data_IF_408227055012
#
_entry.id   IF_408227055012
#
_cell.length_a   1.000
_cell.length_b   1.000
_cell.length_c   1.000
_cell.angle_alpha   90.00
_cell.angle_beta   90.00
_cell.angle_gamma   90.00
#
_symmetry.space_group_name_H-M   'P 1'
#
loop_
_entity.id
_entity.type
_entity.pdbx_description
1 polymer ?
#
# COMPACT_ATOMS: atom_id res chain seq x y z
N UNK A 1 13.23 -10.50 9.96
CA UNK A 1 12.33 -9.63 10.05
C UNK A 1 11.70 -10.57 9.61
N UNK A 2 10.51 -10.94 10.57
CA UNK A 2 9.39 -12.01 10.12
C UNK A 2 8.50 -11.87 8.85
N UNK A 3 8.86 -12.97 7.75
CA UNK A 3 8.27 -13.12 6.63
C UNK A 3 6.62 -13.41 7.58
N UNK A 4 6.18 -13.95 8.44
CA UNK A 4 5.01 -14.38 8.46
C UNK A 4 3.84 -13.61 9.10
N UNK A 5 3.89 -12.47 9.13
CA UNK A 5 2.98 -11.00 9.36
C UNK A 5 2.48 -10.21 8.31
N UNK A 6 2.76 -10.48 6.85
CA UNK A 6 2.77 -9.33 5.80
C UNK A 6 0.54 -9.58 5.89
N UNK A 7 0.41 -10.49 5.96
CA UNK A 7 -1.07 -10.90 5.14
C UNK A 7 -1.91 -10.81 6.17
N UNK A 8 -3.05 -10.44 5.79
CA UNK A 8 -4.34 -9.78 6.75
C UNK A 8 -5.49 -11.07 5.84
N UNK A 9 -6.63 -11.34 6.46
CA UNK A 9 -8.22 -12.01 5.78
C UNK A 9 -8.82 -10.54 6.20
N UNK A 10 -9.16 -10.71 5.01
CA UNK A 10 -10.64 -9.50 4.78
C UNK A 10 -11.87 -9.94 4.47
N UNK A 11 -12.75 -9.98 5.33
CA UNK A 11 -14.04 -10.28 5.67
C UNK A 11 -15.50 -9.24 4.82
N UNK A 12 -16.05 -9.68 3.33
CA UNK A 12 -17.24 -9.11 3.64
C UNK A 12 -18.41 -9.58 4.26
N UNK A 13 -19.15 -8.73 4.73
CA UNK A 13 -20.61 -8.85 5.22
C UNK A 13 -21.53 -9.66 4.49
N UNK A 14 -21.97 -10.49 4.78
CA UNK A 14 -23.10 -11.44 4.70
C UNK A 14 -22.89 -12.95 3.98
N UNK A 15 -23.53 -13.74 4.38
CA UNK A 15 -23.43 -15.11 4.06
C UNK A 15 -23.42 -15.32 2.82
N UNK A 16 -22.52 -16.07 1.81
CA UNK A 16 -21.51 -17.01 2.12
C UNK A 16 -20.42 -15.56 2.49
N UNK A 17 -19.11 -16.19 3.56
CA UNK A 17 -18.62 -15.06 3.88
C UNK A 17 -17.72 -15.19 2.75
N UNK A 18 -16.99 -13.91 2.06
CA UNK A 18 -16.15 -13.49 1.12
C UNK A 18 -15.03 -13.35 1.99
N UNK A 19 -13.80 -14.06 1.94
CA UNK A 19 -12.36 -14.24 2.34
C UNK A 19 -11.35 -13.91 1.80
N UNK A 20 -10.74 -12.55 1.66
CA UNK A 20 -9.52 -12.57 0.59
C UNK A 20 -8.04 -12.70 1.17
N UNK A 21 -7.39 -13.11 1.27
CA UNK A 21 -5.84 -12.40 1.59
C UNK A 21 -5.37 -11.41 0.99
N UNK A 22 -4.97 -10.49 1.58
CA UNK A 22 -4.08 -9.46 0.90
C UNK A 22 -2.93 -9.58 2.42
N UNK A 23 -2.52 -8.77 1.53
CA UNK A 23 -0.55 -7.82 2.36
C UNK A 23 -1.06 -6.55 3.03
N UNK A 24 -1.32 -6.39 4.23
CA UNK A 24 -1.65 -5.52 5.45
C UNK A 24 -0.87 -4.50 5.62
N UNK A 25 0.28 -5.38 5.92
CA UNK A 25 1.98 -4.20 5.99
C UNK A 25 2.91 -4.48 4.69
N UNK A 26 3.19 -3.54 4.09
CA UNK A 26 3.94 -2.93 3.14
C UNK A 26 5.44 -3.12 3.84
N UNK A 27 6.28 -4.18 3.35
CA UNK A 27 7.86 -3.56 3.96
C UNK A 27 8.48 -2.71 2.61
N UNK A 28 9.04 -1.73 3.12
CA UNK A 28 10.09 -0.64 2.43
C UNK A 28 10.51 -1.04 1.53
N UNK A 29 11.39 -2.64 1.59
CA UNK A 29 11.76 -3.08 0.24
C UNK A 29 11.49 -4.16 0.14
N UNK A 30 10.29 -5.04 -1.12
CA UNK A 30 9.85 -5.69 -1.00
C UNK A 30 10.71 -6.88 -1.48
N UNK A 31 11.21 -6.56 -2.45
CA UNK A 31 12.52 -7.19 -3.34
C UNK A 31 13.46 -8.14 -2.27
N UNK A 32 13.43 -7.78 -1.09
CA UNK A 32 14.29 -7.83 -0.06
C UNK A 32 13.96 -8.66 1.13
N UNK A 33 12.45 -9.36 0.69
CA UNK A 33 12.04 -10.31 1.40
C UNK A 33 12.76 -11.78 0.96
N UNK A 34 13.00 -12.43 2.28
CA UNK A 34 14.39 -13.52 2.12
C UNK A 34 13.44 -15.01 0.80
N UNK A 35 11.95 -14.72 1.66
CA UNK A 35 11.68 -16.30 0.74
C UNK A 35 10.89 -15.63 -0.69
N UNK A 36 11.04 -16.55 -1.50
CA UNK A 36 10.50 -16.18 -2.59
C UNK A 36 8.77 -16.29 -2.88
N UNK A 37 8.90 -17.16 -2.20
CA UNK A 37 7.17 -16.96 -2.00
C UNK A 37 6.34 -15.92 -1.44
N UNK A 38 6.96 -15.73 -0.38
CA UNK A 38 6.40 -14.26 -0.04
C UNK A 38 6.52 -13.42 -1.19
N UNK A 39 7.72 -13.16 -1.65
CA UNK A 39 8.02 -11.72 -2.56
C UNK A 39 7.17 -11.96 -3.56
N UNK A 40 6.38 -13.37 -4.25
CA UNK A 40 5.43 -13.59 -5.22
C UNK A 40 4.23 -13.15 -4.84
N UNK A 41 3.76 -13.33 -3.77
CA UNK A 41 2.43 -12.68 -3.01
C UNK A 41 2.44 -11.56 -2.77
N UNK A 42 3.41 -10.85 -2.83
CA UNK A 42 3.44 -9.58 -2.83
C UNK A 42 3.34 -8.81 -4.00
N UNK A 43 4.60 -9.31 -5.01
CA UNK A 43 3.94 -8.79 -6.68
C UNK A 43 2.05 -9.03 -6.51
N UNK A 44 1.76 -10.37 -6.48
CA UNK A 44 0.62 -10.58 -7.25
C UNK A 44 -0.75 -9.78 -6.38
N UNK A 45 -0.04 -9.22 -5.17
CA UNK A 45 -0.96 -8.20 -4.33
C UNK A 45 -1.06 -7.12 -5.08
N UNK A 46 0.37 -6.26 -5.33
CA UNK A 46 0.71 -5.18 -6.07
C UNK A 46 -0.37 -4.96 -7.26
N UNK A 47 0.33 -6.45 -8.17
CA UNK A 47 -0.22 -6.09 -9.94
C UNK A 47 -2.15 -6.36 -9.69
N UNK A 48 -2.61 -7.01 -8.61
CA UNK A 48 -4.20 -6.76 -7.85
C UNK A 48 -4.65 -5.33 -7.81
N UNK A 49 -3.78 -4.60 -7.03
CA UNK A 49 -3.81 -2.79 -6.63
C UNK A 49 -3.60 -1.90 -7.98
N UNK A 50 -2.81 -2.35 -8.84
CA UNK A 50 -2.78 -1.34 -10.35
C UNK A 50 -4.14 -2.07 -11.13
N UNK A 51 -4.38 -3.39 -11.27
CA UNK A 51 -5.96 -3.87 -11.55
C UNK A 51 -7.07 -2.89 -11.31
N UNK A 52 -7.44 -2.80 -9.89
CA UNK A 52 -8.59 -2.23 -9.01
C UNK A 52 -8.53 -0.74 -9.12
N UNK A 53 -6.94 -0.32 -9.52
CA UNK A 53 -6.78 1.15 -9.23
C UNK A 53 -6.31 1.96 -8.25
N UNK A 54 -6.33 1.10 -7.02
CA UNK A 54 -5.82 1.11 -5.91
C UNK A 54 -4.70 1.89 -5.40
N UNK A 55 -3.65 1.37 -6.61
CA UNK A 55 -1.94 2.05 -6.64
C UNK A 55 -1.86 2.67 -8.13
N UNK A 56 -2.71 4.23 -7.85
CA UNK A 56 -2.41 5.08 -8.74
C UNK A 56 -0.64 5.34 -9.24
N UNK A 57 -0.66 5.20 -10.38
CA UNK A 57 1.18 5.48 -11.36
C UNK A 57 1.17 5.89 -12.17
N UNK A 58 1.62 6.29 -13.04
CA UNK A 58 1.98 7.47 -14.22
C UNK A 58 1.72 5.95 -15.58
N UNK A 59 1.20 6.58 -16.74
CA UNK A 59 0.48 5.58 -17.45
C UNK A 59 1.99 4.89 -18.11
N UNK A 60 3.16 5.64 -18.22
CA UNK A 60 4.64 4.88 -18.70
C UNK A 60 5.33 4.10 -17.45
N UNK A 61 4.76 4.18 -16.84
CA UNK A 61 5.16 3.62 -15.42
C UNK A 61 4.28 2.26 -14.88
N UNK A 62 2.96 2.42 -15.37
CA UNK A 62 2.48 1.29 -15.66
C UNK A 62 2.59 0.31 -16.79
N UNK A 63 3.24 1.08 -17.62
CA UNK A 63 3.50 -0.30 -19.19
C UNK A 63 4.62 -0.86 -18.66
N UNK A 64 5.87 -0.44 -18.42
CA UNK A 64 6.93 -0.85 -17.33
C UNK A 64 6.23 -2.21 -16.74
N UNK A 65 5.54 -1.82 -15.36
CA UNK A 65 5.38 -2.92 -14.19
C UNK A 65 4.22 -3.71 -15.39
N UNK A 66 3.83 -3.49 -16.26
CA UNK A 66 2.92 -4.72 -16.76
C UNK A 66 3.65 -5.40 -17.74
N UNK A 67 4.45 -4.57 -18.81
CA UNK A 67 5.58 -5.76 -19.06
C UNK A 67 6.33 -6.53 -18.33
N UNK A 68 6.64 -6.43 -17.22
CA UNK A 68 7.45 -7.18 -16.20
C UNK A 68 6.34 -8.44 -16.17
N UNK A 69 4.89 -7.77 -15.25
CA UNK A 69 4.26 -8.96 -15.25
C UNK A 69 3.85 -9.89 -16.48
N UNK A 70 3.92 -9.40 -17.82
CA UNK A 70 4.05 -10.15 -18.92
C UNK A 70 4.83 -11.12 -19.17
N UNK A 71 6.45 -10.64 -19.15
CA UNK A 71 7.17 -11.29 -18.64
C UNK A 71 7.44 -12.77 -17.85
N UNK A 72 7.32 -12.17 -16.51
CA UNK A 72 6.27 -13.64 -15.55
C UNK A 72 5.39 -14.46 -15.71
N UNK A 73 4.41 -14.17 -16.39
CA UNK A 73 2.99 -14.88 -17.11
C UNK A 73 3.46 -15.54 -18.17
N UNK A 74 4.02 -15.43 -19.31
CA UNK A 74 4.44 -15.98 -20.87
C UNK A 74 5.60 -15.83 -21.08
N UNK A 75 6.69 -15.88 -19.91
CA UNK A 75 7.90 -15.82 -20.27
C UNK A 75 8.49 -15.06 -21.66
N UNK A 76 10.00 -15.53 -22.52
CA UNK A 76 10.27 -14.17 -23.14
C UNK A 76 9.35 -14.09 -24.77
N UNK A 77 9.26 -13.16 -24.63
CA UNK A 77 8.51 -13.04 -26.41
C UNK A 77 8.98 -14.07 -27.70
N UNK A 78 7.99 -14.37 -28.30
CA UNK A 78 8.56 -15.19 -29.38
C UNK A 78 7.31 -14.43 -30.51
N UNK A 79 7.83 -13.99 -31.64
CA UNK A 79 6.71 -13.47 -33.18
C UNK A 79 6.07 -14.77 -32.89
N UNK A 80 6.17 -15.88 -32.92
CA UNK A 80 5.62 -17.23 -33.57
C UNK A 80 3.83 -17.37 -32.34
N UNK A 81 4.63 -17.02 -30.97
CA UNK A 81 3.43 -17.35 -30.38
C UNK A 81 2.98 -16.71 -29.92
N UNK A 82 3.44 -14.98 -29.58
CA UNK A 82 2.35 -14.35 -29.41
C UNK A 82 2.32 -13.17 -30.61
N UNK A 83 1.07 -13.38 -31.00
CA UNK A 83 0.38 -12.87 -32.16
C UNK A 83 0.43 -11.05 -31.65
N UNK A 84 0.06 -10.47 -32.67
CA UNK A 84 -0.42 -8.96 -32.12
C UNK A 84 -1.23 -8.95 -30.80
N UNK A 85 -1.88 -9.56 -30.79
CA UNK A 85 -3.49 -9.66 -29.87
C UNK A 85 -3.27 -10.21 -28.34
N UNK A 86 -1.98 -10.81 -28.60
CA UNK A 86 -1.93 -11.73 -27.14
C UNK A 86 -2.03 -11.29 -25.53
N UNK A 87 -2.26 -9.68 -25.70
CA UNK A 87 -1.89 -9.28 -24.58
C UNK A 87 -3.43 -8.85 -24.04
N UNK A 88 -4.84 -8.95 -25.15
CA UNK A 88 -5.89 -8.62 -25.29
C UNK A 88 -6.22 -8.80 -24.16
N UNK A 89 -6.60 -10.26 -23.14
CA UNK A 89 -7.57 -10.38 -22.47
C UNK A 89 -6.08 -9.97 -20.95
N UNK A 90 -5.17 -9.76 -20.89
CA UNK A 90 -4.11 -9.40 -19.84
C UNK A 90 -4.28 -8.45 -19.32
N UNK A 91 -5.31 -8.22 -17.99
CA UNK A 91 -5.62 -7.01 -17.61
C UNK A 91 -4.45 -6.20 -16.69
N UNK A 92 -3.74 -5.20 -16.98
CA UNK A 92 -2.83 -4.68 -16.21
C UNK A 92 -3.40 -3.28 -15.18
N UNK A 93 -3.99 -2.31 -15.87
CA UNK A 93 -4.57 -1.03 -15.21
C UNK A 93 -6.37 -0.79 -15.70
N UNK A 94 -7.53 -0.75 -14.96
CA UNK A 94 -8.67 -0.03 -15.75
C UNK A 94 -8.99 0.69 -16.81
N UNK A 95 -9.14 0.06 -17.56
CA UNK A 95 -9.68 0.83 -18.65
C UNK A 95 -8.31 1.14 -20.07
N UNK A 96 -7.70 -0.12 -19.61
CA UNK A 96 -6.60 -0.05 -20.60
C UNK A 96 -6.97 0.19 -22.21
N UNK A 97 -6.00 1.39 -22.78
CA UNK A 97 -6.23 1.39 -24.11
C UNK A 97 -5.41 0.84 -25.07
N UNK A 98 -5.72 0.73 -26.20
CA UNK A 98 -4.88 -0.36 -27.10
C UNK A 98 -3.40 0.51 -27.23
N UNK A 99 -3.49 1.77 -27.38
CA UNK A 99 -1.70 2.14 -27.40
C UNK A 99 -1.65 1.81 -25.89
N UNK A 100 -1.84 1.75 -25.11
CA UNK A 100 -1.26 1.54 -23.71
C UNK A 100 -0.66 -0.29 -24.20
N UNK A 101 -1.47 -0.67 -24.16
CA UNK A 101 -1.07 -2.53 -24.46
C UNK A 101 -0.04 -2.83 -25.36
N UNK A 102 -0.25 -1.90 -26.26
CA UNK A 102 1.00 -1.90 -27.37
C UNK A 102 2.55 -1.61 -27.04
N UNK A 103 2.05 -0.23 -25.50
CA UNK A 103 3.65 0.14 -25.55
C UNK A 103 3.92 -1.36 -24.50
N UNK A 104 3.09 -2.06 -23.74
CA UNK A 104 3.32 -3.15 -23.13
C UNK A 104 3.88 -3.92 -23.73
N UNK A 105 3.80 -4.32 -24.83
CA UNK A 105 4.12 -5.37 -25.79
C UNK A 105 5.50 -5.04 -25.96
N UNK A 106 5.76 -3.66 -26.59
CA UNK A 106 7.55 -3.45 -27.06
C UNK A 106 8.10 -3.61 -25.93
N UNK A 107 7.50 -2.95 -24.23
CA UNK A 107 8.63 -2.97 -23.06
C UNK A 107 8.81 -4.58 -23.16
N UNK A 108 7.76 -5.49 -23.46
CA UNK A 108 7.84 -7.08 -22.67
C UNK A 108 9.27 -7.32 -23.70
N UNK A 109 9.44 -7.41 -25.08
CA UNK A 109 10.45 -7.49 -25.88
C UNK A 109 11.94 -7.12 -24.96
N UNK A 110 11.52 -6.60 -24.76
CA UNK A 110 13.04 -6.01 -23.84
C UNK A 110 13.65 -7.04 -22.84
N UNK A 111 13.00 -7.68 -22.24
CA UNK A 111 12.92 -8.31 -21.30
C UNK A 111 13.23 -10.10 -21.25
N UNK A 112 14.20 -10.05 -22.72
CA UNK A 112 14.26 -11.49 -23.10
C UNK A 112 14.81 -11.79 -22.00
N UNK A 113 15.01 -13.19 -21.79
CA UNK A 113 15.81 -14.43 -21.02
C UNK A 113 16.05 -14.02 -19.35
N UNK A 114 15.06 -12.86 -18.89
CA UNK A 114 14.87 -12.95 -17.69
C UNK A 114 13.63 -13.95 -17.02
N UNK A 115 13.98 -14.87 -15.97
CA UNK A 115 13.18 -15.59 -15.56
C UNK A 115 12.10 -15.03 -14.95
N UNK A 116 10.73 -16.05 -14.64
CA UNK A 116 9.87 -15.20 -14.07
C UNK A 116 10.45 -14.45 -12.56
N UNK A 117 10.81 -15.36 -11.63
CA UNK A 117 11.23 -14.11 -10.46
C UNK A 117 12.12 -13.18 -10.50
N UNK A 118 13.25 -12.86 -11.39
CA UNK A 118 14.05 -11.80 -12.04
C UNK A 118 12.68 -10.69 -12.24
N UNK A 119 11.84 -11.40 -13.57
CA UNK A 119 10.66 -10.43 -13.78
C UNK A 119 10.01 -9.29 -12.57
N UNK A 120 9.39 -10.66 -11.60
CA UNK A 120 9.01 -10.26 -10.31
C UNK A 120 9.73 -9.68 -9.09
N UNK A 121 11.20 -9.16 -9.65
CA UNK A 121 11.93 -8.97 -8.91
C UNK A 121 11.92 -7.72 -9.06
N UNK A 122 12.14 -7.32 -10.38
CA UNK A 122 12.50 -5.96 -11.39
C UNK A 122 11.20 -5.09 -11.40
N UNK A 123 9.99 -5.82 -11.26
CA UNK A 123 8.69 -5.58 -10.64
C UNK A 123 8.49 -4.80 -9.43
N UNK A 124 8.82 -5.41 -8.55
CA UNK A 124 8.93 -4.57 -7.01
C UNK A 124 9.82 -3.86 -6.41
N UNK A 125 11.05 -3.90 -7.39
CA UNK A 125 11.98 -2.59 -7.35
C UNK A 125 11.37 -1.16 -8.33
N UNK A 126 10.88 -1.73 -9.33
CA UNK A 126 10.16 -0.10 -9.64
C UNK A 126 8.72 0.58 -9.15
N UNK A 127 8.08 -0.54 -8.07
CA UNK A 127 6.68 -0.42 -7.86
C UNK A 127 6.88 0.31 -6.79
N UNK A 128 7.99 -0.29 -5.81
CA UNK A 128 8.04 0.20 -4.30
C UNK A 128 8.75 1.62 -4.41
N UNK A 129 8.86 2.33 -5.56
CA UNK A 129 9.28 4.00 -6.11
C UNK A 129 7.38 4.73 -6.03
N UNK A 130 6.37 4.37 -6.13
CA UNK A 130 5.28 4.82 -6.44
C UNK A 130 5.26 5.73 -4.93
N UNK A 131 4.30 6.73 -4.96
CA UNK A 131 4.16 7.82 -4.10
C UNK A 131 3.38 7.06 -3.45
N UNK A 132 1.93 5.93 -3.78
CA UNK A 132 1.11 5.13 -3.01
C UNK A 132 1.54 3.95 -2.72
N UNK A 133 2.40 3.62 -2.80
CA UNK A 133 3.01 2.45 -2.53
C UNK A 133 2.79 2.25 -0.93
N UNK A 134 2.10 0.97 -0.41
CA UNK A 134 2.03 0.74 0.75
C UNK A 134 1.12 1.57 1.76
N UNK A 135 0.16 2.36 0.75
CA UNK A 135 -0.62 3.35 1.50
C UNK A 135 -1.82 3.07 1.31
N UNK A 136 -2.37 3.01 2.73
CA UNK A 136 -4.18 2.99 3.09
C UNK A 136 -4.43 4.75 2.76
N UNK A 137 -4.76 4.83 1.79
CA UNK A 137 -5.11 6.59 1.66
C UNK A 137 -6.77 6.48 1.98
N UNK A 138 -6.68 7.92 3.07
CA UNK A 138 -8.31 7.88 3.60
C UNK A 138 -8.62 9.57 2.85
N UNK A 139 -9.86 9.65 2.31
CA UNK A 139 -10.58 10.93 2.31
C UNK A 139 -10.87 11.84 3.00
N UNK A 140 -10.21 12.96 3.52
CA UNK A 140 -10.36 14.25 4.24
C UNK A 140 -10.45 15.44 3.54
N UNK A 141 -10.39 16.49 4.48
CA UNK A 141 -10.43 17.57 4.30
C UNK A 141 -9.78 18.59 5.67
N UNK A 142 -9.05 19.31 4.90
CA UNK A 142 -8.26 20.25 6.61
C UNK A 142 -8.85 21.67 6.32
N UNK A 143 -8.64 22.10 7.32
CA UNK A 143 -9.19 23.99 7.47
C UNK A 143 -9.30 24.23 6.14
N UNK A 144 -10.69 24.66 5.97
CA UNK A 144 -10.83 25.56 5.18
C UNK A 144 -11.23 24.53 3.92
N UNK A 145 -12.01 23.79 4.01
CA UNK A 145 -12.67 22.61 2.90
C UNK A 145 -11.75 22.14 2.20
N UNK A 146 -10.58 22.61 2.06
CA UNK A 146 -9.58 22.16 1.09
C UNK A 146 -9.88 20.49 0.86
N UNK A 147 -9.81 19.92 -0.10
CA UNK A 147 -9.55 18.23 -0.22
C UNK A 147 -8.16 17.67 -0.31
N UNK A 148 -8.30 16.57 0.54
CA UNK A 148 -6.64 15.64 1.08
C UNK A 148 -7.16 14.78 0.96
N UNK A 149 -6.33 13.73 1.01
CA UNK A 149 -6.13 12.22 1.11
C UNK A 149 -4.91 11.72 2.44
N UNK A 150 -5.52 11.34 3.54
CA UNK A 150 -4.59 11.29 4.96
C UNK A 150 -3.75 9.53 4.58
N UNK A 151 -2.79 9.29 4.42
CA UNK A 151 -2.33 8.25 3.88
C UNK A 151 -1.46 7.38 5.39
N UNK A 152 -1.65 6.21 5.64
CA UNK A 152 -0.92 5.59 6.78
C UNK A 152 -0.03 4.60 5.60
N UNK A 153 1.71 4.40 6.02
CA UNK A 153 2.44 3.69 5.37
C UNK A 153 3.44 2.88 6.78
N UNK A 154 3.97 2.00 5.92
CA UNK A 154 5.63 2.30 6.96
C UNK A 154 6.37 2.96 7.57
N UNK A 155 6.17 4.27 7.23
CA UNK A 155 7.10 5.22 7.20
C UNK A 155 5.98 6.78 8.18
N UNK A 156 5.16 6.37 8.19
CA UNK A 156 4.14 7.52 8.96
C UNK A 156 2.87 7.61 8.18
N UNK A 157 2.23 8.67 8.53
CA UNK A 157 1.01 8.83 8.46
C UNK A 157 1.37 10.18 7.41
N UNK A 158 0.86 10.20 6.05
CA UNK A 158 1.32 11.19 4.86
C UNK A 158 -0.12 11.56 4.71
N UNK A 159 -0.10 12.84 4.24
CA UNK A 159 -0.72 13.68 3.49
C UNK A 159 -1.07 14.26 2.05
N UNK A 160 -1.78 13.82 1.12
CA UNK A 160 -1.87 14.20 -0.39
C UNK A 160 -2.65 14.94 -0.70
N UNK A 161 -2.28 15.56 -1.62
CA UNK A 161 -3.06 17.02 -2.37
C UNK A 161 -3.38 16.08 -3.63
N UNK A 162 -4.15 16.25 -4.81
CA UNK A 162 -4.10 16.43 -6.42
C UNK A 162 -3.33 15.23 -6.72
N UNK A 163 -3.36 14.18 -5.88
CA UNK A 163 -2.13 13.16 -6.15
C UNK A 163 -1.18 13.04 -5.75
N UNK A 164 -0.26 14.33 -5.40
CA UNK A 164 1.02 14.39 -5.00
C UNK A 164 0.97 14.18 -3.38
N UNK A 165 2.40 13.81 -2.69
CA UNK A 165 2.75 14.05 -1.68
C UNK A 165 3.05 15.31 -0.96
N UNK A 166 2.32 16.25 -0.08
CA UNK A 166 3.10 16.98 0.30
C UNK A 166 3.34 16.86 1.80
N UNK A 167 2.91 16.16 2.50
CA UNK A 167 3.86 15.98 4.31
C UNK A 167 3.87 14.26 4.40
N UNK A 168 4.86 13.98 5.21
CA UNK A 168 5.19 12.98 5.85
C UNK A 168 5.19 13.52 7.63
N UNK A 169 4.48 13.01 8.20
CA UNK A 169 4.55 12.54 9.46
C UNK A 169 5.52 11.47 10.31
N UNK A 170 6.52 11.16 11.00
CA UNK A 170 7.14 10.08 11.28
C UNK A 170 6.88 9.33 12.09
N UNK A 171 6.79 8.21 12.18
CA UNK A 171 6.30 7.42 13.39
C UNK A 171 6.99 7.97 14.73
N UNK A 172 8.04 8.33 14.15
CA UNK A 172 9.07 8.51 15.67
C UNK A 172 8.96 10.11 15.75
N UNK A 173 8.25 10.54 15.48
CA UNK A 173 7.88 12.24 15.81
C UNK A 173 6.20 12.05 16.29
N UNK A 174 5.33 11.09 15.92
CA UNK A 174 4.18 11.36 16.49
C UNK A 174 4.40 10.86 17.91
N UNK A 175 3.55 11.29 19.06
CA UNK A 175 3.40 11.09 19.76
C UNK A 175 2.39 10.57 20.52
N UNK A 176 0.97 11.22 20.14
CA UNK A 176 -0.39 10.50 20.00
C UNK A 176 -0.72 10.58 18.91
N UNK A 177 -1.75 9.69 18.68
CA UNK A 177 -2.89 9.61 17.67
C UNK A 177 -4.11 9.85 18.86
N UNK A 178 -5.49 10.19 18.20
CA UNK A 178 -6.63 10.70 18.49
C UNK A 178 -8.01 10.75 17.27
N UNK A 179 -9.06 10.69 17.69
CA UNK A 179 -10.49 10.73 17.02
C UNK A 179 -11.58 11.05 17.81
N UNK A 180 -12.40 11.95 17.12
CA UNK A 180 -13.57 12.25 17.73
C UNK A 180 -14.53 12.25 16.72
N UNK A 181 -15.80 11.73 16.38
CA UNK A 181 -16.52 11.67 15.27
C UNK A 181 -15.87 11.73 13.82
N UNK A 182 -15.62 12.61 13.26
CA UNK A 182 -14.83 12.44 11.64
C UNK A 182 -13.78 12.90 12.47
N UNK A 183 -13.21 13.68 12.86
CA UNK A 183 -11.91 14.69 13.18
C UNK A 183 -11.46 13.48 13.98
N UNK A 184 -9.65 13.47 13.04
CA UNK A 184 -8.58 12.75 13.57
C UNK A 184 -7.46 13.73 14.07
N UNK A 185 -6.85 13.27 14.35
CA UNK A 185 -5.66 14.25 15.29
C UNK A 185 -4.26 13.95 15.67
N UNK A 186 -3.50 14.41 15.30
CA UNK A 186 -1.69 13.52 14.75
C UNK A 186 -1.00 15.00 15.97
N UNK A 187 -0.66 14.25 17.23
CA UNK A 187 0.32 15.29 18.19
C UNK A 187 1.63 14.59 17.71
N UNK A 188 2.07 15.72 17.44
CA UNK A 188 3.65 15.50 17.11
C UNK A 188 4.49 16.43 18.16
N UNK A 189 5.81 15.89 18.07
CA UNK A 189 6.78 16.85 18.67
C UNK A 189 7.52 17.29 16.84
N UNK A 190 7.90 18.74 17.45
CA UNK A 190 8.52 18.73 16.30
C UNK A 190 9.82 20.58 16.52
N UNK A 191 10.93 20.51 15.87
CA UNK A 191 11.57 21.22 16.15
C UNK A 191 10.57 22.53 15.28
N UNK A 192 11.07 23.66 16.38
CA UNK A 192 10.92 25.33 15.79
C UNK A 192 11.89 25.58 14.74
N UNK A 193 11.81 27.38 14.49
CA UNK A 193 12.54 27.98 13.72
C UNK A 193 13.85 27.87 14.52
N UNK A 194 14.21 27.79 16.01
CA UNK A 194 15.09 27.82 16.71
C UNK A 194 15.53 26.58 17.11
N UNK A 195 14.95 25.47 16.70
CA UNK A 195 15.63 24.21 17.13
C UNK A 195 15.07 23.86 18.47
N UNK A 196 13.98 24.32 18.92
CA UNK A 196 13.15 23.85 20.16
C UNK A 196 12.05 23.46 20.18
N UNK A 197 11.77 22.33 21.21
CA UNK A 197 10.75 21.35 20.62
C UNK A 197 9.56 21.97 21.06
N UNK A 198 8.53 21.47 20.06
CA UNK A 198 7.23 22.34 20.36
C UNK A 198 6.46 21.00 19.96
N UNK A 199 5.37 20.59 20.46
CA UNK A 199 4.34 20.37 20.38
C UNK A 199 3.27 21.07 19.76
N UNK A 200 3.48 19.96 18.49
CA UNK A 200 2.24 20.45 17.22
C UNK A 200 0.92 19.61 17.30
N UNK A 201 0.14 19.78 16.82
CA UNK A 201 -1.19 19.45 16.43
C UNK A 201 -1.82 19.44 15.25
N UNK A 202 -1.87 18.10 14.08
CA UNK A 202 -2.45 18.12 13.05
C UNK A 202 -3.57 17.89 13.17
N UNK A 203 -4.88 18.54 12.30
CA UNK A 203 -6.35 18.13 12.20
C UNK A 203 -6.85 17.81 10.68
N UNK A 204 -7.37 16.59 10.98
CA UNK A 204 -7.99 16.28 9.62
C UNK A 204 -9.59 16.00 9.93
N UNK A 205 -10.13 16.51 9.21
CA UNK A 205 -11.76 16.02 9.19
C UNK A 205 -12.04 14.88 8.11
N UNK A 206 -12.21 13.80 8.35
CA UNK A 206 -12.51 12.10 7.55
C UNK A 206 -13.80 11.95 7.26
N UNK A 207 -14.43 11.99 6.12
CA UNK A 207 -15.40 11.51 5.25
C UNK A 207 -16.65 11.43 6.23
N UNK A 208 -16.45 10.30 7.19
CA UNK A 208 -17.27 9.47 7.83
C UNK A 208 -16.64 8.99 9.44
N UNK A 209 -17.43 9.23 10.11
CA UNK A 209 -17.14 8.55 11.98
C UNK A 209 -16.31 7.17 11.76
N UNK A 210 -16.97 6.09 10.89
CA UNK A 210 -16.43 4.85 10.45
C UNK A 210 -15.24 5.03 9.94
N UNK A 211 -15.01 5.42 8.77
CA UNK A 211 -13.77 5.87 8.17
C UNK A 211 -12.48 6.39 8.65
N UNK A 212 -12.76 7.65 10.18
CA UNK A 212 -12.17 8.02 10.83
C UNK A 212 -11.78 7.14 11.70
N UNK A 213 -12.73 6.01 12.36
CA UNK A 213 -12.45 5.11 13.16
C UNK A 213 -11.42 4.34 12.02
N UNK A 214 -11.62 3.67 10.96
CA UNK A 214 -10.90 3.08 10.42
C UNK A 214 -9.67 3.04 9.98
N UNK A 215 -9.15 4.55 9.79
CA UNK A 215 -8.23 5.02 10.05
C UNK A 215 -7.27 5.60 11.09
N UNK A 216 -7.76 5.40 12.44
CA UNK A 216 -6.94 5.20 13.64
C UNK A 216 -6.25 4.04 14.02
N UNK A 217 -7.11 3.21 13.98
CA UNK A 217 -7.42 1.72 14.12
C UNK A 217 -5.62 1.54 12.95
N UNK A 218 -5.87 1.73 11.81
CA UNK A 218 -4.95 1.60 10.82
C UNK A 218 -3.71 2.23 11.08
N UNK A 219 -3.70 3.25 11.67
CA UNK A 219 -2.01 4.07 12.60
C UNK A 219 -1.61 3.30 13.58
N UNK A 220 -2.39 3.32 14.31
CA UNK A 220 -2.22 2.32 15.60
C UNK A 220 -1.75 1.11 15.29
N UNK A 221 -2.34 0.10 14.11
CA UNK A 221 -1.92 -0.92 13.53
C UNK A 221 -0.41 -1.44 13.29
N UNK A 222 -0.25 0.22 12.02
CA UNK A 222 1.26 0.24 11.72
C UNK A 222 2.29 0.50 12.53
N UNK A 223 1.86 1.53 13.58
CA UNK A 223 3.02 2.06 14.47
C UNK A 223 3.47 1.31 15.12
N UNK A 224 2.40 -0.02 15.81
CA UNK A 224 2.74 -0.93 16.58
C UNK A 224 3.59 -2.05 15.98
N UNK A 225 2.88 -2.84 14.73
CA UNK A 225 3.80 -3.48 14.22
C UNK A 225 5.25 -3.12 13.50
N UNK A 226 5.59 -1.81 13.34
CA UNK A 226 6.77 -1.52 12.71
C UNK A 226 7.65 -0.82 14.06
N UNK A 227 7.25 -0.98 15.03
CA UNK A 227 8.03 -0.58 16.13
C UNK A 227 8.40 -2.01 17.35
N UNK A 228 7.60 -2.84 16.98
CA UNK A 228 7.70 -4.22 17.49
C UNK A 228 8.83 -5.06 17.61
N UNK A 229 9.65 -4.82 18.00
CA UNK A 229 11.22 -5.60 17.82
C UNK A 229 10.94 -7.31 18.51
N UNK A 230 9.25 -6.99 19.60
CA UNK A 230 9.20 -8.08 20.20
C UNK A 230 7.56 -8.42 20.35
N UNK A 231 6.89 -9.27 20.29
CA UNK A 231 5.49 -9.28 20.25
C UNK A 231 5.11 -8.81 22.09
N UNK A 232 4.05 -7.86 22.09
CA UNK A 232 3.59 -7.47 23.47
C UNK A 232 3.37 -8.69 24.18
N UNK A 233 3.55 -8.44 25.52
CA UNK A 233 3.47 -9.74 26.51
C UNK A 233 1.93 -9.87 26.52
N UNK A 234 1.37 -11.06 26.96
CA UNK A 234 0.31 -11.46 26.59
C UNK A 234 -0.88 -10.43 28.42
N UNK A 235 -1.57 -9.38 28.18
CA UNK A 235 -2.29 -9.35 28.73
C UNK A 235 -3.00 -9.89 29.65
N UNK A 236 -3.39 -9.87 30.79
CA UNK A 236 -4.55 -10.83 31.96
C UNK A 236 -5.77 -10.64 31.29
N UNK A 237 -6.35 -11.89 31.24
CA UNK A 237 -7.46 -12.43 30.79
C UNK A 237 -8.62 -11.46 31.52
N UNK A 238 -9.14 -10.40 30.99
CA UNK A 238 -10.36 -9.51 31.39
C UNK A 238 -11.57 -10.60 30.62
N UNK A 239 -12.44 -10.24 32.26
CA UNK A 239 -13.59 -11.34 31.73
C UNK A 239 -14.40 -10.93 30.97
N UNK A 240 -14.41 -9.69 30.18
CA UNK A 240 -15.36 -8.97 29.53
C UNK A 240 -14.84 -8.02 28.43
N UNK A 241 -13.83 -8.50 27.21
CA UNK A 241 -13.93 -7.52 26.22
C UNK A 241 -14.41 -8.59 25.14
N UNK A 242 -15.46 -7.79 25.06
CA UNK A 242 -15.74 -7.75 23.17
C UNK A 242 -15.66 -6.73 22.37
N UNK A 243 -14.49 -7.52 21.63
CA UNK A 243 -13.74 -6.86 20.88
C UNK A 243 -12.70 -7.50 19.89
N UNK A 244 -12.18 -7.56 18.72
CA UNK A 244 -11.54 -7.87 17.92
C UNK A 244 -9.94 -6.97 18.65
N UNK A 245 -9.37 -8.14 19.08
CA UNK A 245 -7.89 -7.96 20.11
C UNK A 245 -6.66 -8.60 18.23
N UNK A 246 -6.28 -7.61 17.58
CA UNK A 246 -5.26 -7.79 16.77
C UNK A 246 -4.45 -8.05 17.59
N UNK A 247 -3.21 -9.18 17.67
CA UNK A 247 -2.31 -9.41 18.39
C UNK A 247 -0.71 -9.21 16.73
N UNK A 248 -0.11 -8.64 17.07
CA UNK A 248 0.73 -8.87 16.06
C UNK A 248 2.58 -8.90 16.96
#
# INVERSE_FOLDING_TARGET
MCSNFLISIVCFSDPPYRLFFRVKFYVNDPAKLVEEYTRYHVFLQLRKDLIEGRLACPEGTAALLGSYAAQSEFGDYSPEDHGPDYLNGFQIIPGQSENFIKNVAELHKLHKGQSPAEAEFNFLEHVKKLELYGVDLYPAKESGDNAIGVGVSSCGVLVFRSGRREALYPWSSIMKLSFKKKLFSVYMRTLNEDNVEEDTVMLFNIQSPESCKALWKSCIEHHTFFRLIVPPAIPPKSIFSIGSRFRY
#
